data_IF_213117390609
#
_entry.id   IF_213117390609
#
_cell.length_a   1.000
_cell.length_b   1.000
_cell.length_c   1.000
_cell.angle_alpha   90.00
_cell.angle_beta   90.00
_cell.angle_gamma   90.00
#
_symmetry.space_group_name_H-M   'P 1'
#
loop_
_entity.id
_entity.type
_entity.pdbx_description
1 polymer ?
#
# COMPACT_ATOMS: atom_id res chain seq x y z
N UNK A 1 13.27 -2.36 15.98
CA UNK A 1 13.22 -2.04 14.61
C UNK A 1 12.02 -1.93 13.91
N UNK A 2 11.56 -1.09 13.13
CA UNK A 2 10.09 -0.89 12.61
C UNK A 2 10.58 -1.48 11.08
N UNK A 3 9.61 -2.76 10.79
CA UNK A 3 9.42 -3.31 9.26
C UNK A 3 8.36 -2.42 8.35
N UNK A 4 8.74 -1.88 7.51
CA UNK A 4 8.09 -1.38 6.53
C UNK A 4 8.19 -1.72 5.01
N UNK A 5 7.04 -1.92 4.47
CA UNK A 5 7.26 -2.24 3.21
C UNK A 5 6.80 -1.80 2.44
N UNK A 6 6.90 -1.89 0.98
CA UNK A 6 6.63 -0.95 -0.28
C UNK A 6 5.67 -2.10 -1.79
N UNK A 7 4.84 -1.66 -1.86
CA UNK A 7 4.58 -2.49 -2.58
C UNK A 7 3.95 -1.84 -3.86
N UNK A 8 5.22 -2.08 -5.18
CA UNK A 8 5.16 -1.06 -6.21
C UNK A 8 4.60 -2.04 -7.53
N UNK A 9 3.91 -1.74 -8.76
CA UNK A 9 3.97 -2.21 -9.92
C UNK A 9 2.65 -1.29 -10.88
N UNK A 10 2.54 -1.97 -12.34
CA UNK A 10 1.67 -0.97 -12.60
C UNK A 10 0.10 -1.14 -11.84
N UNK A 11 -0.64 -0.34 -12.97
CA UNK A 11 -2.19 -0.18 -12.07
C UNK A 11 -2.90 -1.50 -12.49
N UNK A 12 -3.65 -1.54 -12.04
CA UNK A 12 -4.23 -3.04 -11.92
C UNK A 12 -3.21 -4.26 -12.04
N UNK A 13 -2.49 -4.13 -11.35
CA UNK A 13 -1.79 -5.17 -11.51
C UNK A 13 -1.85 -5.84 -9.80
N UNK A 14 -2.59 -5.84 -9.14
CA UNK A 14 -3.40 -6.43 -7.20
C UNK A 14 -2.64 -6.04 -6.60
N UNK A 15 -2.11 -5.03 -6.21
CA UNK A 15 -1.31 -4.28 -5.63
C UNK A 15 -2.04 -3.77 -4.30
N UNK A 16 -2.79 -3.52 -4.41
CA UNK A 16 -4.25 -3.22 -3.28
C UNK A 16 -4.22 -4.59 -2.59
N UNK A 17 -4.59 -5.57 -3.20
CA UNK A 17 -5.32 -6.97 -2.84
C UNK A 17 -4.11 -7.53 -2.26
N UNK A 18 -2.46 -7.25 -2.77
CA UNK A 18 -1.66 -7.89 -1.85
C UNK A 18 -0.97 -7.33 -0.77
N UNK A 19 -0.99 -5.97 -0.69
CA UNK A 19 -1.36 -5.25 0.52
C UNK A 19 -2.17 -5.22 2.15
N UNK A 20 -3.51 -5.80 1.27
CA UNK A 20 -4.41 -6.17 2.41
C UNK A 20 -3.88 -7.14 3.00
N UNK A 21 -3.76 -8.47 2.25
CA UNK A 21 -3.46 -9.73 2.52
C UNK A 21 -2.48 -9.93 3.55
N UNK A 22 -1.12 -9.08 3.16
CA UNK A 22 -0.23 -8.74 3.83
C UNK A 22 -0.20 -8.05 5.51
N UNK A 23 -0.78 -6.99 5.61
CA UNK A 23 -1.31 -6.40 6.73
C UNK A 23 -2.16 -7.49 7.42
N UNK A 24 -2.90 -8.26 7.14
CA UNK A 24 -3.49 -9.31 7.96
C UNK A 24 -2.93 -10.24 8.66
N UNK A 25 -1.65 -10.61 7.54
CA UNK A 25 -0.83 -11.73 8.24
C UNK A 25 0.42 -11.38 8.85
N UNK A 26 0.78 -9.57 8.88
CA UNK A 26 1.79 -9.52 9.91
C UNK A 26 1.28 -8.02 10.68
N UNK A 27 -0.02 -7.87 10.87
CA UNK A 27 -0.69 -7.28 11.86
C UNK A 27 0.15 -5.34 11.54
N UNK A 28 0.92 -5.08 10.27
CA UNK A 28 0.98 -3.72 10.00
C UNK A 28 -0.16 -3.64 9.26
N UNK A 29 -0.11 -1.70 9.71
CA UNK A 29 -1.36 -1.04 8.70
C UNK A 29 -0.90 -0.79 7.53
N UNK A 30 -2.24 -0.99 6.22
CA UNK A 30 -1.49 -0.95 5.33
C UNK A 30 -2.74 1.09 4.81
N UNK A 31 -1.78 1.22 3.82
CA UNK A 31 -2.47 2.13 3.70
C UNK A 31 -2.41 2.33 2.18
N UNK A 32 -3.07 2.45 0.89
CA UNK A 32 -2.75 2.80 -0.40
C UNK A 32 -2.14 4.21 -0.41
N UNK A 33 -1.04 4.27 -2.17
CA UNK A 33 -0.04 4.80 -2.30
C UNK A 33 -0.90 5.97 -2.84
N UNK A 34 -2.47 5.81 -3.87
CA UNK A 34 -3.09 6.65 -4.32
C UNK A 34 -3.90 7.93 -3.48
N UNK A 35 -4.02 7.44 -2.34
CA UNK A 35 -4.32 7.98 -1.12
C UNK A 35 -3.46 9.18 -0.92
N UNK A 36 -2.36 9.23 -1.02
CA UNK A 36 -0.88 9.86 -0.43
C UNK A 36 -0.85 10.75 -1.43
N UNK A 37 -2.06 11.32 -2.37
CA UNK A 37 -1.51 12.67 -3.27
C UNK A 37 -1.91 13.68 -2.48
N UNK A 38 -0.93 14.64 -2.93
CA UNK A 38 -0.94 16.18 -2.27
C UNK A 38 -2.62 16.50 -3.34
N UNK A 39 -3.25 17.38 -2.56
CA UNK A 39 -4.88 18.12 -2.61
C UNK A 39 -4.04 18.85 -4.24
N UNK A 40 -2.90 19.45 -4.23
CA UNK A 40 -2.19 20.28 -5.26
C UNK A 40 -1.94 19.30 -6.76
N UNK A 41 -2.68 17.73 -6.98
CA UNK A 41 -1.87 16.54 -7.88
C UNK A 41 -2.53 15.89 -7.77
N UNK A 42 -4.25 16.56 -7.32
CA UNK A 42 -5.21 15.38 -8.03
C UNK A 42 -5.76 15.68 -9.14
#
# INVERSE_FOLDING_TARGET
MHTRAVIMGVSSCGKSTVGALLAERTGLPFRDGDDMHPASNI
#
